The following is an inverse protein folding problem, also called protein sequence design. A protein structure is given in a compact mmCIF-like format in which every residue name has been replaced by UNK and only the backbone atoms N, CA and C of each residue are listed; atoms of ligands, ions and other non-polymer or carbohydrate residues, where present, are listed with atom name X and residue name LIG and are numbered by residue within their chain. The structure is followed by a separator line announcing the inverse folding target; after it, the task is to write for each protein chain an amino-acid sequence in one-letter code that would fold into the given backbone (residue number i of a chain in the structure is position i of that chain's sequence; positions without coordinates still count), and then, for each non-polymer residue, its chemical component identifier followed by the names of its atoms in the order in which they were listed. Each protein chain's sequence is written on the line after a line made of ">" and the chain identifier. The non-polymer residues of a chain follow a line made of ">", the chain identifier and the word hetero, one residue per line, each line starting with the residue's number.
data_IF_292934646129
#
_entry.id   IF_292934646129
#
_cell.length_a   1.000
_cell.length_b   1.000
_cell.length_c   1.000
_cell.angle_alpha   90.00
_cell.angle_beta   90.00
_cell.angle_gamma   90.00
#
_symmetry.space_group_name_H-M   'P 1'
#
loop_
_entity.id
_entity.type
_entity.pdbx_description
1 polymer ?
#
# COMPACT_ATOMS: atom_id res chain seq x y z
N UNK A 1 6.82 5.11 11.28
CA UNK A 1 5.65 5.33 10.67
C UNK A 1 4.58 5.47 11.98
N UNK A 2 3.29 6.05 11.47
CA UNK A 2 2.39 6.46 12.52
C UNK A 2 1.11 5.58 12.21
N UNK A 3 1.10 4.69 13.39
CA UNK A 3 -0.45 3.88 13.14
C UNK A 3 -1.87 5.11 13.15
N UNK A 4 -1.78 5.83 13.85
CA UNK A 4 -3.17 6.81 14.03
C UNK A 4 -3.12 7.10 12.42
N UNK A 5 -2.24 7.84 11.73
CA UNK A 5 -2.14 7.80 10.37
C UNK A 5 -2.31 7.17 9.51
N UNK A 6 -1.79 6.15 9.33
CA UNK A 6 -2.16 4.49 8.58
C UNK A 6 -3.59 4.69 8.93
N UNK A 7 -4.77 4.55 10.29
CA UNK A 7 -5.62 4.53 10.31
C UNK A 7 -6.53 5.48 9.82
N UNK A 8 -6.37 6.80 10.20
CA UNK A 8 -6.90 7.79 9.79
C UNK A 8 -6.92 8.54 8.11
N UNK A 9 -5.68 8.20 7.92
CA UNK A 9 -5.64 8.55 6.12
C UNK A 9 -5.00 7.49 5.24
N UNK A 10 -4.71 6.29 5.94
CA UNK A 10 -4.95 4.91 5.08
C UNK A 10 -6.12 4.21 4.78
N UNK A 11 -6.72 4.35 5.57
CA UNK A 11 -7.78 3.11 5.46
C UNK A 11 -8.89 3.22 4.20
N UNK A 12 -9.59 4.34 3.71
CA UNK A 12 -10.15 4.67 3.05
C UNK A 12 -9.43 4.85 1.75
N UNK A 13 -9.81 4.76 0.62
CA UNK A 13 -9.51 5.24 -0.36
C UNK A 13 -9.57 6.93 -0.72
N UNK A 14 -8.68 7.16 -1.08
CA UNK A 14 -8.56 8.91 -1.29
C UNK A 14 -9.52 9.43 -2.30
N UNK A 15 -9.71 8.33 -2.94
CA UNK A 15 -11.32 8.82 -4.06
C UNK A 15 -12.53 8.44 -3.55
N UNK A 16 -13.08 8.35 -2.36
CA UNK A 16 -13.79 8.53 -1.71
C UNK A 16 -14.22 10.81 -1.35
N UNK A 17 -15.63 10.69 -1.51
CA UNK A 17 -16.12 12.09 -1.10
C UNK A 17 -15.51 12.04 0.57
N UNK A 18 -15.56 13.60 1.00
CA UNK A 18 -15.11 14.11 2.21
C UNK A 18 -15.50 13.65 3.29
N UNK A 19 -16.84 13.78 3.02
CA UNK A 19 -17.64 12.89 4.46
C UNK A 19 -17.41 11.77 4.99
N UNK A 20 -16.63 10.91 4.21
CA UNK A 20 -16.19 9.53 4.21
C UNK A 20 -14.59 9.86 4.73
N UNK A 21 -14.55 9.41 6.05
CA UNK A 21 -13.13 9.62 6.88
C UNK A 21 -13.24 9.02 8.15
N UNK A 22 -12.12 8.24 8.03
CA UNK A 22 -11.69 7.49 9.69
C UNK A 22 -11.29 8.09 10.48
N UNK A 23 -11.01 8.84 10.72
CA UNK A 23 -10.55 10.15 11.71
C UNK A 23 -10.96 9.46 13.37
N UNK A 24 -12.38 8.96 13.92
CA UNK A 24 -12.76 8.85 14.67
C UNK A 24 -12.93 7.51 14.85
N UNK A 25 -12.40 6.77 14.16
CA UNK A 25 -12.14 4.89 14.16
C UNK A 25 -10.54 5.22 14.44
N UNK A 26 -9.64 6.04 13.82
CA UNK A 26 -8.09 6.25 14.54
C UNK A 26 -7.94 6.69 15.61
N UNK A 27 -8.84 7.79 16.31
CA UNK A 27 -9.31 7.81 17.60
C UNK A 27 -9.28 7.16 18.35
N UNK A 28 -9.97 6.29 18.55
CA UNK A 28 -11.02 4.31 19.34
C UNK A 28 -9.60 3.97 19.37
N UNK A 29 -9.28 4.02 17.99
CA UNK A 29 -7.97 2.56 17.76
C UNK A 29 -7.11 3.02 18.50
N UNK A 30 -6.63 4.21 18.77
CA UNK A 30 -5.42 4.83 19.37
C UNK A 30 -6.09 5.02 21.02
N UNK A 31 -6.63 5.62 21.49
CA UNK A 31 -7.25 5.50 22.81
C UNK A 31 -7.50 4.37 23.88
N UNK A 32 -7.51 3.07 23.08
CA UNK A 32 -8.10 2.11 24.05
C UNK A 32 -7.16 0.78 23.24
N UNK A 33 -6.94 0.20 24.15
CA UNK A 33 -6.30 -1.40 23.36
C UNK A 33 -7.41 -2.32 22.99
N UNK A 34 -7.38 -2.43 22.03
CA UNK A 34 -8.96 -3.06 20.97
C UNK A 34 -7.99 -4.76 21.13
N UNK A 35 -9.07 -5.39 21.70
CA UNK A 35 -8.73 -6.88 21.70
C UNK A 35 -10.11 -7.40 20.62
N UNK A 36 -10.00 -8.03 20.08
CA UNK A 36 -10.52 -8.30 18.97
C UNK A 36 -10.91 -10.62 19.18
N UNK A 37 -12.29 -10.74 19.42
CA UNK A 37 -12.42 -12.06 19.19
C UNK A 37 -11.45 -12.69 18.44
N UNK A 38 -11.47 -14.09 19.05
CA UNK A 38 -10.50 -14.91 18.34
C UNK A 38 -11.66 -15.59 17.04
N UNK A 39 -11.28 -15.40 16.08
CA UNK A 39 -12.25 -16.04 15.44
C UNK A 39 -11.32 -17.06 14.42
N UNK A 40 -12.70 -18.21 14.25
CA UNK A 40 -12.27 -19.79 14.02
C UNK A 40 -11.26 -19.67 12.30
N UNK A 41 -11.93 -18.60 11.83
CA UNK A 41 -11.99 -18.62 10.52
C UNK A 41 -11.74 -17.38 9.84
N UNK A 42 -10.58 -16.71 10.16
CA UNK A 42 -9.75 -15.14 9.55
C UNK A 42 -10.19 -14.85 7.65
N UNK A 43 -11.26 -15.00 8.16
CA UNK A 43 -11.15 -14.90 6.08
C UNK A 43 -12.41 -13.66 6.46
N UNK A 44 -12.40 -12.05 5.83
CA UNK A 44 -13.45 -11.52 5.89
C UNK A 44 -13.71 -11.06 4.23
N UNK A 45 -14.83 -10.66 3.62
CA UNK A 45 -14.71 -9.73 2.75
C UNK A 45 -14.27 -8.51 2.08
N UNK A 46 -14.06 -8.65 0.90
CA UNK A 46 -13.50 -6.80 0.47
C UNK A 46 -14.90 -5.92 0.37
N UNK A 47 -15.42 -4.70 1.03
CA UNK A 47 -16.36 -4.20 0.27
C UNK A 47 -15.77 -3.54 -1.35
N UNK A 48 -16.67 -3.65 -2.28
CA UNK A 48 -15.85 -3.25 -3.52
C UNK A 48 -17.04 -2.18 -4.24
N UNK A 49 -16.21 -1.65 -4.84
CA UNK A 49 -16.99 -0.04 -5.24
C UNK A 49 -17.04 0.58 -6.36
N UNK A 50 -17.44 1.40 -7.31
CA UNK A 50 -16.77 1.65 -8.66
C UNK A 50 -16.32 3.17 -8.86
N UNK A 51 -15.04 3.34 -8.89
CA UNK A 51 -15.26 4.86 -9.29
C UNK A 51 -15.21 4.89 -10.81
N UNK A 52 -16.03 6.01 -10.69
CA UNK A 52 -15.88 6.75 -12.48
C UNK A 52 -14.80 7.39 -12.47
N UNK A 53 -14.56 6.93 -14.26
CA UNK A 53 -13.20 7.91 -15.12
C UNK A 53 -13.79 8.27 -15.83
N UNK A 54 -12.70 9.59 -16.67
CA UNK A 54 -13.09 10.16 -17.74
C UNK A 54 -12.80 8.55 -18.72
N UNK A 55 -14.19 9.04 -20.09
CA UNK A 55 -14.79 8.18 -21.12
C UNK A 55 -15.34 6.86 -20.51
N UNK A 56 -15.99 6.76 -19.58
CA UNK A 56 -17.14 5.52 -19.26
C UNK A 56 -16.24 4.84 -18.36
N UNK A 57 -15.26 4.61 -18.39
CA UNK A 57 -14.44 3.78 -17.78
C UNK A 57 -14.27 3.37 -16.29
N UNK A 58 -14.47 2.70 -15.52
CA UNK A 58 -14.94 2.21 -14.13
C UNK A 58 -13.30 1.48 -13.70
N UNK A 59 -12.80 2.46 -12.23
CA UNK A 59 -12.07 1.57 -11.47
C UNK A 59 -12.69 0.92 -10.18
N UNK A 60 -12.54 -0.62 -10.61
CA UNK A 60 -12.97 -1.04 -9.25
C UNK A 60 -11.99 -0.59 -7.63
N UNK A 61 -12.65 -0.49 -6.51
CA UNK A 61 -12.09 -0.08 -5.58
C UNK A 61 -12.51 -1.38 -4.54
N UNK A 62 -11.62 -1.30 -3.58
CA UNK A 62 -12.17 -2.36 -2.20
C UNK A 62 -11.59 -1.61 -1.06
N UNK A 63 -12.72 -1.67 -0.19
CA UNK A 63 -12.37 -1.40 1.57
C UNK A 63 -12.14 -2.58 2.19
N UNK A 64 -11.28 -2.46 2.65
CA UNK A 64 -11.39 -3.75 3.66
C UNK A 64 -11.71 -3.58 5.21
N UNK A 65 -12.27 -5.00 5.41
CA UNK A 65 -12.52 -4.95 6.68
C UNK A 65 -11.79 -4.06 8.21
N UNK A 66 -12.12 -3.42 8.41
CA UNK A 66 -11.73 -2.47 9.41
C UNK A 66 -11.14 -2.76 10.40
N UNK A 67 -11.20 -4.49 10.54
CA UNK A 67 -10.39 -5.52 11.71
C UNK A 67 -9.27 -5.57 11.38
N UNK A 68 -9.25 -6.27 10.35
CA UNK A 68 -8.08 -6.44 9.19
C UNK A 68 -7.10 -5.39 8.97
N UNK A 69 -7.66 -4.30 8.89
CA UNK A 69 -6.96 -3.40 8.34
C UNK A 69 -6.16 -2.60 9.75
N UNK A 70 -6.67 -2.74 10.64
CA UNK A 70 -6.29 -2.17 12.09
C UNK A 70 -5.04 -3.42 12.76
N UNK A 71 -5.25 -4.74 12.21
CA UNK A 71 -4.03 -5.26 12.83
C UNK A 71 -2.58 -5.02 11.68
N UNK A 72 -2.81 -4.93 10.26
CA UNK A 72 -2.11 -4.50 9.18
C UNK A 72 -1.39 -3.50 9.46
N UNK A 73 -2.38 -2.63 10.54
CA UNK A 73 -1.58 -0.87 10.48
C UNK A 73 -0.85 -1.05 11.67
N UNK A 74 -1.20 -1.93 12.71
CA UNK A 74 -0.16 -2.64 13.77
C UNK A 74 1.73 -3.31 13.74
N UNK A 75 0.39 -4.18 12.53
CA UNK A 75 2.36 -4.82 11.91
C UNK A 75 3.10 -3.99 11.15
N UNK A 76 2.54 -3.04 10.17
CA UNK A 76 2.85 -2.08 9.88
C UNK A 76 3.82 -0.92 10.58
N UNK A 77 3.20 -0.70 11.54
CA UNK A 77 3.69 0.67 12.65
C UNK A 77 5.00 -0.19 13.83
N UNK A 78 4.93 -1.12 13.91
CA UNK A 78 5.82 -2.04 14.79
C UNK A 78 7.09 -2.19 13.58
N UNK A 79 6.85 -2.82 12.81
CA UNK A 79 8.05 -3.30 11.53
C UNK A 79 8.38 -2.43 10.49
N UNK A 80 8.35 -1.16 10.68
CA UNK A 80 8.30 -0.35 9.75
C UNK A 80 9.52 0.26 9.32
N UNK A 81 10.56 0.07 10.18
CA UNK A 81 12.00 0.18 9.46
C UNK A 81 12.51 -1.24 8.67
N UNK A 82 12.21 -2.02 9.23
CA UNK A 82 12.45 -3.34 8.32
C UNK A 82 11.86 -3.18 7.18
N UNK A 83 10.53 -2.93 7.16
CA UNK A 83 10.30 -2.48 5.43
C UNK A 83 10.73 -1.59 4.77
N UNK A 84 10.91 -0.32 5.33
CA UNK A 84 11.76 0.37 4.87
C UNK A 84 13.27 0.13 4.21
N UNK A 85 13.79 -0.03 4.80
CA UNK A 85 14.87 -0.55 4.26
C UNK A 85 14.74 -1.91 2.63
N UNK A 86 13.84 -2.50 3.27
CA UNK A 86 13.95 -3.39 1.92
C UNK A 86 13.24 -2.56 0.82
N UNK A 87 12.20 -1.53 1.28
CA UNK A 87 11.84 -0.26 -0.20
C UNK A 87 12.82 0.10 -0.74
N UNK A 88 13.99 0.78 -0.01
CA UNK A 88 15.37 1.47 -0.36
C UNK A 88 16.33 0.78 -1.36
N UNK A 89 16.15 -0.75 -1.00
CA UNK A 89 17.09 -1.91 -1.53
C UNK A 89 17.30 -1.11 -3.68
N UNK A 90 15.96 -0.93 -3.76
CA UNK A 90 16.03 -1.07 -5.57
C UNK A 90 16.13 0.78 -5.72
N UNK A 91 17.32 0.62 -6.88
CA UNK A 91 17.53 1.98 -7.16
C UNK A 91 17.35 2.10 -8.60
N UNK A 92 15.79 1.30 -8.59
CA UNK A 92 14.95 1.99 -10.10
C UNK A 92 13.91 2.82 -9.46
N UNK A 93 13.35 1.86 -8.25
CA UNK A 93 11.93 1.99 -7.99
C UNK A 93 12.38 4.08 -7.73
N UNK A 94 10.62 4.58 -8.24
CA UNK A 94 10.65 5.88 -8.23
C UNK A 94 9.67 6.45 -7.05
N UNK A 95 8.66 5.08 -6.45
CA UNK A 95 7.41 5.28 -5.87
C UNK A 95 7.63 4.99 -4.60
N UNK A 96 8.93 4.61 -4.27
CA UNK A 96 9.80 3.96 -2.93
C UNK A 96 8.60 4.64 -2.31
N UNK A 97 7.85 3.79 -1.40
CA UNK A 97 7.22 4.92 0.05
C UNK A 97 7.93 5.52 0.78
N UNK A 98 7.07 6.79 1.35
CA UNK A 98 7.63 7.55 2.51
C UNK A 98 6.48 7.96 3.33
N UNK A 99 6.63 7.88 4.28
CA UNK A 99 5.86 8.22 5.41
C UNK A 99 5.82 9.75 5.79
N UNK A 100 5.32 10.38 4.83
CA UNK A 100 5.57 11.88 5.04
C UNK A 100 4.14 12.32 5.73
N UNK A 101 3.84 13.06 6.99
CA UNK A 101 2.86 13.88 7.07
C UNK A 101 3.48 14.98 6.41
N UNK A 102 3.23 15.19 4.79
CA UNK A 102 2.84 16.45 4.17
C UNK A 102 1.62 17.27 4.61
N UNK A 103 2.36 18.27 4.63
CA UNK A 103 0.82 19.58 4.80
C UNK A 103 -0.22 19.56 3.57
N UNK A 104 0.24 18.69 2.49
CA UNK A 104 -0.29 19.05 1.46
C UNK A 104 -0.67 17.51 1.11
N UNK A 105 -0.11 16.57 1.53
CA UNK A 105 -0.57 15.22 1.29
C UNK A 105 -1.71 14.89 2.18
N UNK A 106 -2.99 14.27 1.55
CA UNK A 106 -4.01 13.35 1.92
C UNK A 106 -3.76 12.34 2.41
N UNK A 107 -2.74 11.50 1.83
CA UNK A 107 -2.59 9.86 2.28
C UNK A 107 -1.69 9.91 3.56
N UNK A 108 -1.36 8.74 3.94
CA UNK A 108 -0.27 8.18 5.22
C UNK A 108 1.21 7.46 4.74
N UNK A 109 0.81 7.25 3.51
CA UNK A 109 1.79 6.97 2.24
C UNK A 109 1.96 7.58 0.90
N UNK A 110 2.66 8.14 0.94
CA UNK A 110 3.12 8.51 -0.64
C UNK A 110 4.39 8.14 -1.28
N UNK A 111 4.73 8.40 -2.28
CA UNK A 111 5.69 7.89 -3.52
C UNK A 111 6.75 9.04 -3.25
N UNK A 112 8.03 8.54 -3.13
CA UNK A 112 9.19 9.78 -3.05
C UNK A 112 9.03 10.74 -4.22
N UNK A 113 8.44 9.85 -5.09
CA UNK A 113 8.31 11.06 -6.59
C UNK A 113 7.04 11.40 -6.65
N UNK A 114 6.94 12.73 -7.31
CA UNK A 114 5.62 13.32 -7.57
C UNK A 114 5.37 12.50 -8.79
N UNK A 115 4.01 12.78 -9.28
CA UNK A 115 3.19 12.04 -10.20
C UNK A 115 3.58 12.72 -11.53
N UNK A 116 3.56 14.04 -11.28
CA UNK A 116 3.45 15.25 -12.41
C UNK A 116 5.41 15.31 -12.37
N UNK A 117 6.52 14.84 -11.61
CA UNK A 117 7.72 14.58 -12.41
C UNK A 117 8.29 13.45 -13.11
N UNK A 118 7.51 12.43 -12.88
CA UNK A 118 7.29 11.21 -13.15
C UNK A 118 7.94 11.45 -15.04
N UNK A 119 7.32 12.51 -15.83
CA UNK A 119 7.99 12.52 -17.35
C UNK A 119 9.18 13.39 -16.98
N UNK A 120 9.53 14.47 -16.43
CA UNK A 120 11.14 14.74 -16.25
C UNK A 120 11.71 13.43 -15.98
N UNK A 121 11.42 12.58 -14.82
CA UNK A 121 12.38 11.98 -14.46
C UNK A 121 12.83 10.29 -16.15
N UNK A 122 11.77 10.23 -16.73
CA UNK A 122 11.44 9.78 -17.82
C UNK A 122 12.55 10.20 -18.89
N UNK A 123 12.31 11.40 -19.19
CA UNK A 123 12.80 12.53 -19.88
C UNK A 123 14.85 11.93 -19.79
N UNK A 124 14.98 12.38 -18.63
CA UNK A 124 16.41 12.42 -17.48
C UNK A 124 16.84 11.30 -18.00
N UNK A 125 16.28 9.94 -17.96
CA UNK A 125 16.48 8.45 -17.92
C UNK A 125 16.95 7.91 -19.59
N UNK A 126 15.81 8.78 -20.61
CA UNK A 126 16.32 8.64 -21.96
C UNK A 126 17.28 8.73 -22.70
N UNK A 127 18.03 10.02 -22.33
CA UNK A 127 18.87 10.71 -22.54
C UNK A 127 20.42 9.83 -22.64
N UNK A 128 20.52 9.03 -21.80
CA UNK A 128 21.62 8.04 -21.57
C UNK A 128 21.66 6.78 -22.19
N UNK A 129 20.16 6.77 -22.89
CA UNK A 129 20.01 5.34 -23.08
C UNK A 129 19.76 5.18 -25.25
N UNK A 130 20.94 4.23 -26.12
CA UNK A 130 20.29 4.45 -27.47
C UNK A 130 19.13 3.62 -27.54
N UNK A 131 18.52 2.74 -26.63
CA UNK A 131 17.04 2.04 -27.00
C UNK A 131 16.24 2.25 -25.75
N UNK A 132 15.16 1.94 -25.98
CA UNK A 132 13.73 2.30 -24.68
C UNK A 132 13.31 1.06 -24.67
N UNK A 133 13.15 0.50 -23.85
CA UNK A 133 12.06 -1.01 -23.55
C UNK A 133 10.88 -0.14 -22.89
N UNK A 134 9.92 -0.50 -23.48
CA UNK A 134 8.37 0.28 -23.32
C UNK A 134 7.60 -1.01 -22.48
N UNK A 135 7.52 -1.24 -21.10
CA UNK A 135 6.62 -1.92 -20.79
C UNK A 135 5.63 -1.71 -19.84
N UNK A 136 4.20 -2.16 -19.39
CA UNK A 136 3.20 -2.43 -18.68
C UNK A 136 2.87 -3.39 -17.44
N UNK A 137 2.42 -3.38 -16.66
CA UNK A 137 1.59 -4.21 -15.56
C UNK A 137 0.34 -4.38 -15.66
N UNK A 138 -0.40 -5.11 -16.75
CA UNK A 138 -2.02 -5.11 -16.45
C UNK A 138 -2.20 -5.79 -15.30
N UNK A 139 -3.14 -4.84 -14.25
CA UNK A 139 -4.12 -5.04 -13.16
C UNK A 139 -2.44 -5.22 -12.37
N UNK A 140 -1.79 -4.73 -12.30
CA UNK A 140 -0.83 -4.64 -11.15
C UNK A 140 -0.95 -5.56 -9.42
N UNK A 141 -1.82 -5.06 -8.89
CA UNK A 141 -2.17 -5.16 -7.77
C UNK A 141 -3.37 -6.59 -7.48
N UNK A 142 -4.27 -7.13 -8.90
CA UNK A 142 -4.84 -8.54 -8.95
C UNK A 142 -4.21 -9.47 -9.78
N UNK A 143 -2.78 -9.43 -10.24
CA UNK A 143 -2.00 -10.12 -10.96
C UNK A 143 -0.81 -10.58 -9.89
N UNK A 144 -0.66 -10.54 -8.96
CA UNK A 144 0.13 -10.65 -8.04
C UNK A 144 0.08 -11.48 -6.93
N UNK A 145 1.07 -12.62 -7.75
CA UNK A 145 0.95 -13.95 -7.20
C UNK A 145 1.63 -14.21 -5.69
N UNK A 146 0.93 -13.86 -4.54
CA UNK A 146 1.43 -13.69 -3.07
C UNK A 146 2.54 -14.31 -2.82
N UNK A 147 3.26 -15.45 -2.90
CA UNK A 147 4.10 -16.33 -2.86
C UNK A 147 5.68 -15.66 -2.83
N UNK A 148 5.27 -14.52 -4.26
CA UNK A 148 6.19 -13.96 -5.15
C UNK A 148 7.11 -12.83 -4.17
N UNK A 149 6.30 -12.27 -3.24
CA UNK A 149 6.55 -11.05 -2.15
C UNK A 149 7.71 -11.57 -1.06
N UNK A 150 7.35 -12.26 -0.79
CA UNK A 150 8.23 -13.74 -0.19
C UNK A 150 9.75 -13.72 -0.33
N UNK A 151 9.42 -14.28 -1.90
CA UNK A 151 10.75 -15.09 -2.69
C UNK A 151 11.46 -13.55 -3.20
N UNK A 152 10.92 -12.64 -3.54
CA UNK A 152 11.31 -11.33 -4.17
C UNK A 152 12.57 -10.82 -2.43
N UNK A 153 11.82 -10.66 -1.45
CA UNK A 153 12.57 -10.66 -0.30
C UNK A 153 13.59 -11.33 -0.04
N UNK A 154 13.70 -12.48 0.24
CA UNK A 154 14.42 -13.44 0.80
C UNK A 154 14.96 -14.50 0.29
N UNK A 155 14.26 -14.54 -1.13
CA UNK A 155 14.39 -15.63 -2.02
C UNK A 155 13.77 -16.59 -2.02
N UNK A 156 13.69 -17.44 -2.71
CA UNK A 156 13.08 -18.61 -3.05
C UNK A 156 13.09 -19.69 -2.18
N UNK A 157 14.61 -19.96 -2.36
CA UNK A 157 14.95 -21.45 -1.47
C UNK A 157 14.49 -21.25 -0.26
N UNK A 158 14.87 -20.15 0.83
CA UNK A 158 14.81 -19.85 2.01
C UNK A 158 13.48 -19.61 2.50
N UNK A 159 12.43 -18.97 1.17
CA UNK A 159 10.97 -18.48 1.33
C UNK A 159 10.25 -19.93 1.32
N UNK A 160 10.77 -20.94 0.69
CA UNK A 160 10.36 -22.63 0.34
C UNK A 160 10.23 -23.31 1.78
N UNK A 161 11.52 -22.93 2.58
CA UNK A 161 12.00 -23.74 4.01
C UNK A 161 11.11 -23.64 5.05
N UNK A 162 11.05 -21.88 5.30
CA UNK A 162 10.11 -21.30 5.88
C UNK A 162 8.71 -20.96 5.84
N UNK A 163 8.09 -22.41 5.39
CA UNK A 163 6.76 -22.65 4.97
C UNK A 163 5.69 -22.09 6.35
N UNK A 164 5.80 -21.73 7.01
CA UNK A 164 4.62 -21.83 7.67
C UNK A 164 3.23 -22.14 7.45
N UNK A 165 2.68 -23.28 7.29
CA UNK A 165 1.80 -23.98 7.37
C UNK A 165 0.52 -22.98 8.03
N UNK A 166 -0.47 -22.09 7.13
CA UNK A 166 -1.46 -21.50 8.20
C UNK A 166 -2.25 -22.20 9.01
#
# INVERSE_FOLDING_TARGET
>A
MNRRDLIARGYFPKELPPPFNTISLADFATSSKITFPRYPKRTAKIYSHNHVKYNSLRRNLGILNPVFFLEISDLLDTHWSTVNQITKRSNFSKSKPTHTPHPQRERSISPVLDFYLIPVKRAKNRIAGRYILHTDISRFYQSIYTHSIPWAIHGKSLAKLQKTHP
#
